data_IF_853698280661
#
_entry.id   IF_853698280661
#
_cell.length_a   1.000
_cell.length_b   1.000
_cell.length_c   1.000
_cell.angle_alpha   90.00
_cell.angle_beta   90.00
_cell.angle_gamma   90.00
#
_symmetry.space_group_name_H-M   'P 1'
#
loop_
_entity.id
_entity.type
_entity.pdbx_description
1 polymer ?
#
# COMPACT_ATOMS: atom_id res chain seq x y z
N UNK A 1 15.86 4.17 -23.71
CA UNK A 1 15.99 4.84 -22.58
C UNK A 1 15.12 4.25 -21.63
N UNK A 2 15.64 3.24 -20.37
CA UNK A 2 14.40 2.76 -19.70
C UNK A 2 13.81 2.92 -18.70
N UNK A 3 12.51 2.92 -18.22
CA UNK A 3 12.07 3.61 -16.96
C UNK A 3 12.77 3.55 -15.97
N UNK A 4 13.63 2.32 -15.61
CA UNK A 4 14.09 1.39 -14.55
C UNK A 4 15.21 2.78 -14.31
N UNK A 5 15.87 3.30 -15.36
CA UNK A 5 17.16 4.35 -15.15
C UNK A 5 16.61 5.58 -14.34
N UNK A 6 14.76 5.94 -15.10
CA UNK A 6 14.74 7.31 -13.80
C UNK A 6 14.16 6.82 -12.16
N UNK A 7 14.03 5.94 -12.04
CA UNK A 7 13.09 5.29 -10.41
C UNK A 7 14.39 5.80 -9.68
N UNK A 8 15.94 6.17 -9.76
CA UNK A 8 16.36 6.28 -8.97
C UNK A 8 16.54 8.00 -8.95
N UNK A 9 16.16 9.01 -9.28
CA UNK A 9 15.57 10.19 -9.33
C UNK A 9 14.40 10.13 -8.50
N UNK A 10 13.73 9.72 -8.29
CA UNK A 10 12.53 9.72 -7.39
C UNK A 10 12.69 9.77 -5.90
N UNK A 11 12.23 11.10 -5.41
CA UNK A 11 12.62 11.52 -3.82
C UNK A 11 10.91 11.13 -2.97
N UNK A 12 10.34 10.68 -3.98
CA UNK A 12 8.94 10.16 -2.91
C UNK A 12 8.31 10.15 -3.44
N UNK A 13 7.28 8.97 -3.12
CA UNK A 13 6.64 7.92 -3.30
C UNK A 13 4.95 8.37 -2.59
N UNK A 14 3.83 8.61 -3.59
CA UNK A 14 2.34 8.50 -2.93
C UNK A 14 1.84 7.21 -3.14
N UNK A 15 1.21 6.59 -2.34
CA UNK A 15 0.47 5.13 -2.14
C UNK A 15 -0.60 5.72 -1.99
N UNK A 16 -1.68 5.05 -2.81
CA UNK A 16 -3.39 5.28 -2.10
C UNK A 16 -3.20 3.80 -1.44
N UNK A 17 -4.37 3.77 -0.38
CA UNK A 17 -4.47 2.68 0.45
C UNK A 17 -5.12 1.25 -0.04
N UNK A 18 -6.76 1.93 -0.02
CA UNK A 18 -7.66 0.62 -0.79
C UNK A 18 -7.24 0.54 -1.98
N UNK A 19 -7.25 -0.92 -2.41
CA UNK A 19 -6.67 -1.49 -3.67
C UNK A 19 -5.21 -1.30 -3.92
N UNK A 20 -4.43 -0.78 -3.31
CA UNK A 20 -3.19 -0.54 -3.16
C UNK A 20 -2.57 -1.38 -2.21
N UNK A 21 -2.45 -0.69 -0.77
CA UNK A 21 -1.74 -1.43 0.15
C UNK A 21 -2.74 -2.64 0.82
N UNK A 22 -3.84 -2.67 -0.07
CA UNK A 22 -5.03 -3.89 0.64
C UNK A 22 -5.57 -4.28 -1.08
N UNK A 23 -6.33 -5.44 -0.51
CA UNK A 23 -6.97 -5.52 -1.61
C UNK A 23 -8.24 -5.59 -2.43
N UNK A 24 -8.83 -4.07 -1.37
CA UNK A 24 -10.01 -3.00 -1.94
C UNK A 24 -11.11 -4.07 -0.78
N UNK A 25 -10.78 -5.11 0.09
CA UNK A 25 -12.12 -5.29 0.64
C UNK A 25 -11.89 -4.70 1.81
N UNK A 26 -12.99 -4.47 2.58
CA UNK A 26 -13.63 -3.80 3.54
C UNK A 26 -14.54 -5.02 4.70
N UNK A 27 -13.84 -5.41 5.41
CA UNK A 27 -14.62 -6.13 6.34
C UNK A 27 -15.49 -5.83 7.87
N UNK A 28 -16.97 -6.21 7.25
CA UNK A 28 -17.67 -5.44 8.70
C UNK A 28 -17.56 -6.31 9.84
N UNK A 29 -17.38 -5.56 11.27
CA UNK A 29 -17.12 -6.92 11.80
C UNK A 29 -18.74 -6.48 12.81
N UNK A 30 -19.18 -7.28 13.46
CA UNK A 30 -20.31 -7.10 14.42
C UNK A 30 -20.14 -5.60 15.40
N UNK A 31 -20.98 -5.32 15.40
CA UNK A 31 -20.89 -3.82 16.43
C UNK A 31 -20.71 -2.29 15.49
N UNK A 32 -20.79 -2.51 14.33
CA UNK A 32 -20.17 -1.60 12.97
C UNK A 32 -18.76 -0.84 12.59
N UNK A 33 -17.94 -1.71 13.43
CA UNK A 33 -16.82 -2.19 13.19
C UNK A 33 -16.48 -1.96 11.73
N UNK A 34 -15.17 -1.33 11.07
CA UNK A 34 -14.50 -1.70 9.93
C UNK A 34 -13.78 -2.32 10.05
N UNK A 35 -12.76 -3.39 9.26
CA UNK A 35 -11.48 -3.62 9.06
C UNK A 35 -11.09 -3.72 7.97
N UNK A 36 -9.47 -3.84 7.35
CA UNK A 36 -8.80 -3.61 6.23
C UNK A 36 -7.68 -4.73 6.61
N UNK A 37 -7.53 -5.55 5.18
CA UNK A 37 -6.02 -6.64 5.49
C UNK A 37 -4.96 -5.78 4.90
N UNK A 38 -4.06 -5.82 5.47
CA UNK A 38 -2.26 -5.40 4.80
C UNK A 38 -1.26 -6.05 4.53
N UNK A 39 -0.68 -6.23 4.12
CA UNK A 39 0.48 -7.34 3.24
C UNK A 39 1.90 -6.59 4.21
N UNK A 40 2.57 -7.46 4.76
CA UNK A 40 3.52 -7.21 5.98
C UNK A 40 5.02 -7.18 5.33
N UNK A 41 4.88 -7.61 3.71
CA UNK A 41 6.16 -7.25 3.14
C UNK A 41 5.97 -5.80 2.78
N UNK A 42 5.07 -5.63 1.89
CA UNK A 42 4.62 -3.95 1.88
C UNK A 42 4.85 -2.85 3.19
N UNK A 43 4.79 -3.17 4.11
CA UNK A 43 5.11 -2.61 5.48
C UNK A 43 6.60 -2.63 5.75
N UNK A 44 7.64 -3.91 5.54
CA UNK A 44 8.83 -3.80 5.47
C UNK A 44 9.35 -2.88 4.69
N UNK A 45 8.98 -2.75 3.34
CA UNK A 45 9.16 -1.98 2.28
C UNK A 45 9.20 -0.60 1.91
N UNK A 46 8.00 -0.06 3.24
CA UNK A 46 7.49 1.63 3.33
C UNK A 46 8.49 1.89 4.36
N UNK A 47 8.65 1.51 5.24
CA UNK A 47 8.96 1.86 6.56
C UNK A 47 10.75 2.08 6.77
N UNK A 48 11.77 1.73 5.82
CA UNK A 48 12.96 1.53 5.35
C UNK A 48 13.39 2.36 4.41
#
# INVERSE_FOLDING_TARGET
>A
MSYKEKLKDIKAFVFDVDGVFTDGSVYLMPGGNMSRVMNVLDGYAVVK
#
